data_IF_331347766595
#
_entry.id   IF_331347766595
#
_cell.length_a   1.000
_cell.length_b   1.000
_cell.length_c   1.000
_cell.angle_alpha   90.00
_cell.angle_beta   90.00
_cell.angle_gamma   90.00
#
_symmetry.space_group_name_H-M   'P 1'
#
loop_
_entity.id
_entity.type
_entity.pdbx_description
1 polymer ?
#
# COMPACT_ATOMS: atom_id res chain seq x y z
N UNK A 1 -10.57 -17.47 -15.54
CA UNK A 1 -9.40 -17.72 -15.67
C UNK A 1 -8.73 -16.09 -15.39
N UNK A 2 -7.35 -16.68 -14.73
CA UNK A 2 -6.53 -14.86 -14.43
C UNK A 2 -6.20 -14.54 -15.16
N UNK A 3 -6.08 -13.42 -15.77
CA UNK A 3 -5.45 -12.28 -16.51
C UNK A 3 -4.52 -11.40 -16.09
N UNK A 4 -4.03 -12.28 -14.98
CA UNK A 4 -2.66 -10.87 -14.38
C UNK A 4 -1.71 -10.90 -15.01
N UNK A 5 -1.06 -9.76 -15.60
CA UNK A 5 -0.04 -9.24 -15.80
C UNK A 5 0.95 -9.65 -15.60
N UNK A 6 1.09 -10.04 -14.33
CA UNK A 6 2.03 -9.85 -13.46
C UNK A 6 1.99 -11.15 -12.43
N UNK A 7 2.90 -11.87 -12.05
CA UNK A 7 2.98 -12.63 -11.06
C UNK A 7 2.41 -12.43 -9.71
N UNK A 8 1.85 -13.77 -9.28
CA UNK A 8 1.49 -13.04 -7.69
C UNK A 8 2.72 -13.64 -6.60
N UNK A 9 3.75 -12.38 -6.86
CA UNK A 9 5.34 -12.38 -6.04
C UNK A 9 4.98 -12.69 -4.35
N UNK A 10 4.14 -12.31 -3.68
CA UNK A 10 3.76 -12.06 -2.52
C UNK A 10 2.77 -13.22 -2.32
N UNK A 11 2.36 -14.25 -2.90
CA UNK A 11 1.83 -15.38 -2.77
C UNK A 11 0.54 -15.39 -1.96
N UNK A 12 -0.15 -14.04 -2.35
CA UNK A 12 -1.35 -13.81 -1.42
C UNK A 12 -2.59 -14.68 -1.55
N UNK A 13 -3.45 -14.85 -1.45
CA UNK A 13 -4.72 -15.51 -1.31
C UNK A 13 -5.55 -15.19 -2.29
N UNK A 14 -6.70 -15.21 -2.94
CA UNK A 14 -7.92 -15.20 -4.08
C UNK A 14 -8.51 -14.04 -3.53
N UNK A 15 -8.53 -14.09 -2.11
CA UNK A 15 -9.79 -13.18 -1.62
C UNK A 15 -8.74 -12.15 -1.25
N UNK A 16 -7.31 -11.87 -0.66
CA UNK A 16 -6.24 -10.93 -0.68
C UNK A 16 -6.20 -10.15 -1.85
N UNK A 17 -6.06 -10.62 -2.94
CA UNK A 17 -6.03 -10.04 -4.24
C UNK A 17 -8.00 -9.01 -4.52
N UNK A 18 -8.60 -9.78 -4.39
CA UNK A 18 -10.05 -9.33 -4.38
C UNK A 18 -9.91 -7.77 -3.71
N UNK A 19 -9.44 -8.23 -2.57
CA UNK A 19 -9.98 -6.85 -1.53
C UNK A 19 -8.69 -5.28 -1.87
N UNK A 20 -7.08 -5.85 -2.50
CA UNK A 20 -6.49 -5.34 -3.04
C UNK A 20 -7.33 -4.22 -4.19
N UNK A 21 -7.71 -4.92 -4.83
CA UNK A 21 -8.26 -4.45 -6.38
C UNK A 21 -9.31 -3.54 -5.86
N UNK A 22 -10.18 -3.93 -4.92
CA UNK A 22 -11.46 -3.51 -4.31
C UNK A 22 -10.79 -1.85 -3.86
N UNK A 23 -9.81 -2.16 -3.13
CA UNK A 23 -9.65 -1.00 -2.11
C UNK A 23 -8.62 0.34 -3.39
N UNK A 24 -8.19 -0.23 -4.43
CA UNK A 24 -7.78 0.18 -4.93
C UNK A 24 -8.95 0.94 -5.82
N UNK A 25 -9.44 0.33 -6.02
CA UNK A 25 -11.38 1.14 -7.24
C UNK A 25 -11.19 2.34 -6.15
N UNK A 26 -11.85 2.26 -4.97
CA UNK A 26 -12.08 3.03 -4.07
C UNK A 26 -11.07 4.11 -3.69
N UNK A 27 -9.88 3.77 -3.48
CA UNK A 27 -9.13 5.06 -3.71
C UNK A 27 -8.94 5.65 -5.41
N UNK A 28 -9.68 5.70 -6.39
CA UNK A 28 -9.65 5.91 -7.77
C UNK A 28 -10.81 6.85 -7.69
N UNK A 29 -12.26 5.99 -6.93
CA UNK A 29 -13.58 7.19 -6.99
C UNK A 29 -13.09 7.93 -5.90
N UNK A 30 -12.09 7.76 -5.08
CA UNK A 30 -12.22 8.84 -4.19
C UNK A 30 -12.88 8.59 -2.39
N UNK A 31 -13.14 7.12 -3.06
CA UNK A 31 -13.97 6.74 -1.46
C UNK A 31 -12.90 6.60 -0.58
N UNK A 32 -11.95 7.22 0.06
CA UNK A 32 -11.01 7.15 0.58
C UNK A 32 -10.93 6.63 2.06
N UNK A 33 -11.84 6.75 2.85
CA UNK A 33 -12.50 6.38 4.12
C UNK A 33 -12.04 5.02 4.06
N UNK A 34 -12.95 4.38 3.28
CA UNK A 34 -13.63 3.61 2.70
C UNK A 34 -12.48 2.40 2.93
N UNK A 35 -11.35 2.72 1.81
CA UNK A 35 -10.10 2.37 1.25
C UNK A 35 -9.11 2.36 2.46
N UNK A 36 -9.15 2.99 3.38
CA UNK A 36 -8.55 2.96 4.32
C UNK A 36 -8.81 1.88 5.28
N UNK A 37 -9.89 1.94 5.86
CA UNK A 37 -10.63 0.95 6.58
C UNK A 37 -10.23 -0.51 5.90
N UNK A 38 -10.60 -0.67 4.48
CA UNK A 38 -10.13 -1.98 4.07
C UNK A 38 -8.73 -2.58 4.63
N UNK A 39 -7.78 -1.16 4.20
CA UNK A 39 -6.56 -1.67 3.96
C UNK A 39 -6.02 -1.89 5.37
N UNK A 40 -6.67 -1.35 6.57
CA UNK A 40 -6.15 -1.19 7.92
C UNK A 40 -6.30 -2.94 8.23
N UNK A 41 -7.90 -3.15 7.83
CA UNK A 41 -8.22 -4.28 8.38
C UNK A 41 -7.35 -5.53 7.97
N UNK A 42 -6.99 -5.23 6.71
CA UNK A 42 -5.94 -6.50 5.98
C UNK A 42 -4.97 -6.28 6.39
N UNK A 43 -4.13 -5.22 6.87
CA UNK A 43 -3.09 -5.18 7.71
C UNK A 43 -2.75 -5.94 9.24
N UNK A 44 -4.03 -5.49 9.49
CA UNK A 44 -4.37 -6.25 10.51
C UNK A 44 -4.40 -7.83 11.17
N UNK A 45 -4.77 -8.66 9.98
CA UNK A 45 -4.80 -9.96 9.46
C UNK A 45 -3.70 -10.10 9.40
N UNK A 46 -3.00 -9.68 8.67
CA UNK A 46 -1.53 -9.76 7.56
C UNK A 46 -0.05 -8.77 7.70
N UNK A 47 0.26 -8.19 9.35
CA UNK A 47 1.10 -6.99 9.23
C UNK A 47 2.47 -7.00 8.13
N UNK A 48 3.09 -7.93 7.95
CA UNK A 48 3.40 -7.85 6.96
C UNK A 48 3.64 -8.01 5.36
N UNK A 49 2.34 -7.43 5.11
CA UNK A 49 1.91 -8.02 3.59
C UNK A 49 1.97 -6.66 3.00
N UNK A 50 3.03 -6.72 2.08
CA UNK A 50 3.86 -5.54 1.83
C UNK A 50 2.93 -5.24 0.67
N UNK A 51 2.25 -5.75 0.18
CA UNK A 51 1.41 -4.85 -0.94
C UNK A 51 0.01 -4.46 -0.59
N UNK A 52 -0.27 -4.32 1.14
CA UNK A 52 -1.56 -3.43 1.97
C UNK A 52 -0.33 -2.14 2.09
N UNK A 53 0.66 -2.95 2.86
CA UNK A 53 1.67 -1.35 3.28
C UNK A 53 2.19 -0.59 2.29
N UNK A 54 2.30 -0.89 1.17
CA UNK A 54 2.44 -0.32 -0.25
C UNK A 54 1.39 0.96 -0.15
N UNK A 55 -0.08 -0.02 -0.25
CA UNK A 55 -1.32 0.78 -0.54
C UNK A 55 -1.52 1.56 0.10
N UNK A 56 -1.18 1.05 1.57
CA UNK A 56 -1.53 2.61 2.74
C UNK A 56 -0.38 3.39 2.09
N UNK A 57 1.20 3.39 2.28
CA UNK A 57 1.69 4.10 2.18
C UNK A 57 1.15 5.12 0.78
N UNK A 58 0.73 4.43 -0.59
CA UNK A 58 0.25 5.25 -1.31
C UNK A 58 -1.12 5.98 -1.26
N UNK A 59 -1.64 5.38 0.01
CA UNK A 59 -3.05 6.53 0.19
C UNK A 59 -3.05 7.27 1.13
N UNK A 60 -1.66 7.57 1.79
CA UNK A 60 -1.79 8.67 2.93
C UNK A 60 -0.88 9.23 2.20
N UNK A 61 -0.36 9.15 1.59
CA UNK A 61 1.25 10.26 0.21
C UNK A 61 0.30 10.81 -0.60
N UNK A 62 -0.62 10.13 -1.31
CA UNK A 62 -1.06 10.65 -2.71
C UNK A 62 -2.24 11.24 -2.37
N UNK A 63 -3.09 11.04 -1.57
CA UNK A 63 -4.41 10.84 -1.40
C UNK A 63 -5.13 11.85 -0.40
N UNK A 64 -3.95 11.55 0.53
CA UNK A 64 -4.61 12.44 2.12
C UNK A 64 -3.54 13.00 2.41
N UNK A 65 -2.43 13.43 1.52
CA UNK A 65 -1.60 14.45 2.18
C UNK A 65 -1.04 14.12 3.54
N UNK A 66 -0.38 13.10 3.77
CA UNK A 66 -0.59 12.80 5.27
C UNK A 66 1.09 12.28 5.00
N UNK A 67 1.82 12.72 4.55
CA UNK A 67 3.32 11.99 3.94
C UNK A 67 4.29 12.17 5.03
N UNK A 68 4.37 12.29 6.45
CA UNK A 68 5.09 11.55 7.39
C UNK A 68 4.23 10.19 7.62
N UNK A 69 2.96 10.42 7.87
CA UNK A 69 2.41 8.64 7.71
C UNK A 69 2.51 7.53 6.49
N UNK A 70 2.67 8.30 5.71
CA UNK A 70 3.30 7.84 4.28
C UNK A 70 4.02 6.84 4.06
N UNK A 71 5.29 7.87 4.80
CA UNK A 71 6.91 7.39 4.94
C UNK A 71 7.25 6.03 6.15
N UNK A 72 6.19 6.06 7.36
CA UNK A 72 6.17 4.99 8.26
C UNK A 72 5.98 3.84 7.31
N UNK A 73 5.07 3.75 6.68
CA UNK A 73 4.44 3.06 5.83
C UNK A 73 5.32 2.28 4.92
N UNK A 74 6.05 3.32 4.26
CA UNK A 74 7.01 3.18 3.04
C UNK A 74 8.25 1.99 3.73
N UNK A 75 8.79 2.58 5.08
CA UNK A 75 9.79 2.02 6.24
C UNK A 75 9.39 1.03 6.39
N UNK A 76 8.01 0.27 6.63
CA UNK A 76 7.73 -0.68 6.78
C UNK A 76 8.09 -1.74 6.10
N UNK A 77 8.08 -1.24 4.48
CA UNK A 77 8.00 -1.88 3.43
C UNK A 77 9.52 -2.25 3.46
N UNK A 78 10.66 -1.25 3.45
CA UNK A 78 11.81 -1.45 3.24
C UNK A 78 12.62 -2.22 4.50
N UNK A 79 12.17 -2.15 5.75
CA UNK A 79 12.51 -3.29 6.93
C UNK A 79 12.15 -4.61 6.42
N UNK A 80 11.11 -5.12 5.71
CA UNK A 80 11.07 -6.47 5.08
C UNK A 80 11.62 -6.50 3.42
N UNK A 81 11.71 -5.69 2.61
CA UNK A 81 12.31 -5.45 1.61
C UNK A 81 13.30 -4.16 1.38
N UNK A 82 14.62 -4.57 1.84
CA UNK A 82 15.75 -3.45 1.46
C UNK A 82 15.63 -2.39 0.32
N UNK A 83 15.44 -3.80 -0.63
CA UNK A 83 15.96 -3.58 -2.47
C UNK A 83 14.69 -3.02 -2.83
N UNK A 84 13.90 -2.60 -2.29
CA UNK A 84 12.16 -2.74 -2.67
C UNK A 84 12.22 -0.71 -3.28
N UNK A 85 12.70 -0.68 -4.45
CA UNK A 85 12.81 0.88 -5.13
C UNK A 85 11.54 1.42 -5.24
N UNK A 86 10.32 0.60 -5.59
CA UNK A 86 9.18 1.62 -5.20
C UNK A 86 9.07 2.00 -4.22
N UNK A 87 9.43 1.89 -3.26
CA UNK A 87 9.36 1.93 -1.94
C UNK A 87 10.61 2.92 -1.29
N UNK A 88 11.17 3.15 -1.73
CA UNK A 88 12.46 3.67 -1.30
C UNK A 88 12.24 5.16 -2.38
N UNK A 89 11.79 4.93 -3.62
CA UNK A 89 11.47 6.37 -4.20
C UNK A 89 10.25 6.98 -3.60
N UNK A 90 9.17 6.13 -3.55
CA UNK A 90 8.03 6.92 -2.97
C UNK A 90 8.59 7.38 -1.54
N UNK A 91 9.15 6.92 -0.66
CA UNK A 91 9.75 7.40 0.64
C UNK A 91 10.33 8.93 0.19
N UNK A 92 11.52 8.66 -0.54
CA UNK A 92 12.17 9.77 -1.10
C UNK A 92 11.21 11.10 -1.19
N UNK A 93 10.13 10.85 -1.90
CA UNK A 93 9.49 11.51 -2.54
C UNK A 93 8.50 12.67 -1.66
N UNK A 94 8.23 11.51 -0.26
CA UNK A 94 7.13 12.35 0.36
C UNK A 94 7.81 12.70 1.67
N UNK A 95 8.91 12.53 1.59
CA UNK A 95 10.15 13.00 2.58
C UNK A 95 10.10 14.37 2.37
N UNK A 96 10.10 15.41 1.11
CA UNK A 96 10.30 16.33 0.72
C UNK A 96 9.45 17.56 1.35
N UNK A 97 8.02 16.74 1.68
CA UNK A 97 7.21 17.22 2.43
C UNK A 97 7.34 17.86 3.86
N UNK A 98 8.47 16.74 4.48
CA UNK A 98 8.17 16.66 6.16
C UNK A 98 9.58 17.66 6.41
N UNK A 99 9.38 18.27 7.62
CA UNK A 99 10.55 19.35 7.56
C UNK A 99 11.05 18.46 8.71
#
# INVERSE_FOLDING_TARGET
MSNQPFENTYNLSDKQLEMLDEAEELMLKGSLGAAEKMLLSMLKADEECIPVLSNLGHLYGRHLSEFATAVEYYDRVLALEPDNAWARDARRRYMRYID
#
